data_IF_084863255232
#
_entry.id   IF_084863255232
#
_cell.length_a   1.000
_cell.length_b   1.000
_cell.length_c   1.000
_cell.angle_alpha   90.00
_cell.angle_beta   90.00
_cell.angle_gamma   90.00
#
_symmetry.space_group_name_H-M   'P 1'
#
loop_
_entity.id
_entity.type
_entity.pdbx_description
1 polymer ?
#
# COMPACT_ATOMS: atom_id res chain seq x y z
N UNK A 1 -4.92 7.77 9.39
CA UNK A 1 -5.96 8.53 10.09
C UNK A 1 -5.43 8.95 11.53
N UNK A 2 -5.11 7.48 12.23
CA UNK A 2 -4.65 7.69 13.68
C UNK A 2 -3.26 8.40 13.64
N UNK A 3 -2.42 8.97 12.80
CA UNK A 3 -1.09 9.54 12.88
C UNK A 3 -1.46 11.00 12.65
N UNK A 4 -2.80 11.54 11.73
CA UNK A 4 -3.51 12.74 11.92
C UNK A 4 -3.84 13.11 13.02
N UNK A 5 -4.67 12.19 13.75
CA UNK A 5 -5.27 12.43 14.98
C UNK A 5 -4.50 12.77 15.86
N UNK A 6 -3.05 11.62 15.93
CA UNK A 6 -2.54 11.93 17.07
C UNK A 6 -1.35 13.31 17.25
N UNK A 7 -1.10 14.05 16.04
CA UNK A 7 -0.74 15.69 15.69
C UNK A 7 -1.88 16.69 16.08
N UNK A 8 -3.34 16.11 16.12
CA UNK A 8 -3.92 17.01 16.11
C UNK A 8 -5.12 17.51 14.93
N UNK A 9 -4.61 17.21 14.23
CA UNK A 9 -5.73 16.95 13.01
C UNK A 9 -6.98 16.50 12.78
N UNK A 10 -7.61 17.31 12.16
CA UNK A 10 -9.32 16.87 11.94
C UNK A 10 -9.18 16.03 10.48
N UNK A 11 -9.62 14.91 10.56
CA UNK A 11 -9.91 13.73 9.89
C UNK A 11 -11.11 13.62 9.29
N UNK A 12 -10.95 14.01 7.69
CA UNK A 12 -12.44 13.92 6.95
C UNK A 12 -12.28 12.86 6.17
N UNK A 13 -13.00 11.85 6.21
CA UNK A 13 -12.94 10.53 5.18
C UNK A 13 -13.63 10.97 3.67
N UNK A 14 -13.32 10.79 2.99
CA UNK A 14 -13.51 10.87 1.48
C UNK A 14 -13.94 9.36 0.95
N UNK A 15 -14.84 9.45 0.61
CA UNK A 15 -15.55 7.61 0.02
C UNK A 15 -14.38 7.32 -1.14
N UNK A 16 -15.34 6.23 -1.22
CA UNK A 16 -14.69 5.30 -2.56
C UNK A 16 -16.08 5.10 -3.47
N UNK A 17 -16.16 4.94 -5.13
CA UNK A 17 -16.73 4.33 -5.84
C UNK A 17 -16.90 2.49 -5.42
N UNK A 18 -17.76 2.72 -6.20
CA UNK A 18 -18.18 0.55 -6.45
C UNK A 18 -17.53 -0.06 -6.87
N UNK A 19 -15.81 0.72 -7.54
CA UNK A 19 -14.85 -0.26 -8.29
C UNK A 19 -13.60 -0.11 -6.85
N UNK A 20 -13.61 0.83 -6.12
CA UNK A 20 -13.07 1.13 -4.91
C UNK A 20 -11.62 1.84 -5.30
N UNK A 21 -12.57 2.96 -6.21
CA UNK A 21 -11.53 4.00 -6.48
C UNK A 21 -12.06 5.48 -5.51
N UNK A 22 -11.08 6.11 -5.32
CA UNK A 22 -11.59 7.66 -5.04
C UNK A 22 -12.73 8.09 -5.51
N UNK A 23 -13.34 8.67 -4.70
CA UNK A 23 -14.79 9.40 -5.58
C UNK A 23 -14.14 10.43 -5.66
N UNK A 24 -13.75 10.98 -6.79
CA UNK A 24 -13.26 12.39 -7.06
C UNK A 24 -14.26 13.53 -6.83
N UNK A 25 -15.64 13.12 -7.25
CA UNK A 25 -16.98 14.35 -6.60
C UNK A 25 -16.85 14.98 -5.50
N UNK A 26 -16.84 13.29 -4.52
CA UNK A 26 -17.12 13.88 -3.12
C UNK A 26 -15.42 14.37 -2.75
N UNK A 27 -14.32 13.85 -3.22
CA UNK A 27 -12.82 14.69 -2.84
C UNK A 27 -13.12 15.75 -3.43
N UNK A 28 -13.56 16.59 -4.29
CA UNK A 28 -13.77 17.78 -4.91
C UNK A 28 -14.78 18.66 -3.82
N UNK A 29 -15.68 18.12 -3.41
CA UNK A 29 -16.48 18.57 -2.09
C UNK A 29 -15.62 19.01 -0.81
N UNK A 30 -14.87 17.58 -0.59
CA UNK A 30 -14.27 17.99 0.42
C UNK A 30 -13.53 18.97 0.53
N UNK A 31 -12.27 19.06 -0.65
CA UNK A 31 -11.23 19.81 -0.59
C UNK A 31 -11.80 21.53 -0.55
N UNK A 32 -13.06 21.73 -1.44
CA UNK A 32 -13.67 23.22 -1.40
C UNK A 32 -13.93 23.53 -0.40
N UNK A 33 -14.88 22.46 0.99
CA UNK A 33 -15.54 22.69 2.26
C UNK A 33 -14.32 23.12 2.94
N UNK A 34 -13.13 22.02 2.91
CA UNK A 34 -12.24 22.29 3.86
C UNK A 34 -10.85 23.38 3.74
N UNK A 35 -11.31 24.01 2.12
CA UNK A 35 -9.63 24.93 1.89
C UNK A 35 -9.10 25.47 2.20
N UNK A 36 -10.14 26.12 3.38
CA UNK A 36 -9.15 27.03 4.27
C UNK A 36 -8.78 26.78 5.51
N UNK A 37 -8.31 24.76 5.61
CA UNK A 37 -7.74 24.42 6.36
C UNK A 37 -7.05 23.08 5.88
N UNK A 38 -7.16 22.67 4.53
CA UNK A 38 -6.90 21.66 4.31
C UNK A 38 -5.36 21.72 4.31
N UNK A 39 -4.88 20.45 5.24
CA UNK A 39 -3.35 20.33 5.54
C UNK A 39 -2.86 19.14 4.15
N UNK A 40 -3.62 18.00 4.23
CA UNK A 40 -3.59 16.74 3.30
C UNK A 40 -4.21 16.10 3.27
N UNK A 41 -4.32 15.59 2.19
CA UNK A 41 -4.71 14.04 1.70
C UNK A 41 -4.21 13.05 1.59
N UNK A 42 -4.24 12.04 2.43
CA UNK A 42 -2.95 10.74 2.78
C UNK A 42 -4.29 9.55 1.73
N UNK A 43 -3.52 9.17 0.66
CA UNK A 43 -4.08 8.19 0.11
C UNK A 43 -3.12 6.67 0.00
N UNK A 44 -3.71 5.78 0.02
CA UNK A 44 -2.67 4.05 -0.20
C UNK A 44 -2.72 4.19 -1.70
N UNK A 45 -1.35 3.54 -2.01
CA UNK A 45 -1.34 3.20 -3.74
C UNK A 45 -0.26 2.42 -3.92
N UNK A 46 -0.46 1.04 -4.48
CA UNK A 46 -1.83 1.26 -5.10
C UNK A 46 -2.94 1.23 -3.93
N UNK A 47 -4.09 0.92 -4.26
CA UNK A 47 -5.40 0.99 -3.03
C UNK A 47 -5.51 -0.02 -1.88
N UNK A 48 -5.54 -0.21 -0.84
CA UNK A 48 -6.05 -1.36 -0.33
C UNK A 48 -7.20 -2.44 -1.00
N UNK A 49 -8.00 -1.88 -2.05
CA UNK A 49 -8.74 -2.49 -2.53
C UNK A 49 -8.71 -3.17 -3.83
N UNK A 50 -6.81 -3.43 -3.77
CA UNK A 50 -5.93 -4.16 -4.71
C UNK A 50 -5.92 -3.46 -6.59
N UNK A 51 -6.68 -2.68 -6.46
CA UNK A 51 -6.67 -1.88 -8.32
C UNK A 51 -5.49 -0.27 -7.88
N UNK A 52 -5.32 -0.20 -8.69
CA UNK A 52 -4.74 1.00 -9.22
C UNK A 52 -5.72 2.15 -9.53
N UNK A 53 -5.21 3.31 -8.65
CA UNK A 53 -6.01 4.30 -8.92
C UNK A 53 -5.49 5.12 -9.92
N UNK A 54 -6.71 5.08 -10.86
CA UNK A 54 -6.80 5.78 -12.74
C UNK A 54 -6.58 7.03 -12.49
N UNK A 55 -6.92 7.54 -11.58
CA UNK A 55 -7.01 9.54 -11.45
C UNK A 55 -5.97 9.71 -10.08
N UNK A 56 -4.86 9.24 -10.11
CA UNK A 56 -4.39 9.97 -9.08
C UNK A 56 -3.31 11.08 -9.49
N UNK A 57 -3.14 11.42 -10.50
CA UNK A 57 -2.68 12.88 -10.67
C UNK A 57 -3.42 13.71 -10.55
N UNK A 58 -4.68 13.54 -11.21
CA UNK A 58 -6.04 14.11 -11.41
C UNK A 58 -6.22 14.79 -9.49
N UNK A 59 -6.00 13.54 -8.97
CA UNK A 59 -6.47 13.85 -7.52
C UNK A 59 -4.83 14.44 -7.02
N UNK A 60 -3.96 14.26 -7.12
CA UNK A 60 -2.89 15.24 -6.61
C UNK A 60 -3.18 16.70 -7.11
N UNK A 61 -3.33 16.81 -8.29
CA UNK A 61 -3.80 18.69 -8.69
C UNK A 61 -4.63 18.70 -7.89
N UNK A 62 -5.62 18.32 -7.54
CA UNK A 62 -6.65 18.71 -7.05
C UNK A 62 -6.89 19.01 -6.23
N UNK A 63 -5.83 18.25 -5.05
CA UNK A 63 -5.57 18.50 -3.23
C UNK A 63 -4.74 20.06 -3.08
N UNK A 64 -3.55 20.21 -4.38
CA UNK A 64 -2.73 21.09 -4.59
C UNK A 64 -3.63 22.69 -5.44
N UNK A 65 -4.35 22.22 -6.14
CA UNK A 65 -4.90 23.66 -6.27
C UNK A 65 -5.81 24.37 -4.78
N UNK A 66 -5.74 23.05 -3.83
CA UNK A 66 -6.52 24.17 -2.47
C UNK A 66 -5.66 24.18 -1.96
N UNK A 67 -4.50 24.00 -2.10
CA UNK A 67 -3.36 24.67 -1.13
C UNK A 67 -2.77 23.41 -0.09
N UNK A 68 -3.40 22.44 0.01
CA UNK A 68 -3.01 20.88 0.50
C UNK A 68 -1.99 19.89 -0.29
N UNK A 69 -1.35 19.41 0.85
CA UNK A 69 -0.51 18.14 0.38
C UNK A 69 -0.92 16.82 0.16
N UNK A 70 -0.05 15.77 -0.53
CA UNK A 70 -0.64 14.60 -1.12
C UNK A 70 0.81 13.69 0.07
N UNK A 71 0.54 12.84 0.84
CA UNK A 71 0.68 12.12 1.65
C UNK A 71 0.69 10.71 1.13
N UNK A 72 1.41 9.83 0.17
CA UNK A 72 1.38 8.81 -0.43
C UNK A 72 1.23 7.14 0.93
N UNK A 73 0.78 6.34 1.01
CA UNK A 73 0.82 5.51 1.58
C UNK A 73 1.85 4.38 0.89
N UNK A 74 3.09 4.55 0.75
CA UNK A 74 3.35 3.17 -0.48
C UNK A 74 4.20 2.00 0.53
N UNK A 75 3.81 1.88 1.92
CA UNK A 75 3.84 1.03 2.65
C UNK A 75 4.22 -0.63 2.06
N UNK A 76 3.95 -0.56 1.05
CA UNK A 76 4.16 -1.60 0.12
C UNK A 76 4.35 -1.24 -1.60
N UNK A 77 5.34 -1.40 -2.31
CA UNK A 77 6.21 -1.07 -3.29
C UNK A 77 6.06 -2.28 -3.98
N UNK A 78 5.07 -3.28 -4.36
CA UNK A 78 5.53 -4.69 -4.68
C UNK A 78 4.97 -4.46 -6.50
N UNK A 79 3.78 -3.34 -6.43
CA UNK A 79 3.72 -2.88 -7.66
C UNK A 79 3.85 -1.78 -8.57
N UNK A 80 5.45 -1.10 -7.41
CA UNK A 80 5.29 0.30 -8.24
C UNK A 80 7.18 0.11 -8.56
N UNK A 81 7.89 -0.47 -8.13
CA UNK A 81 9.28 -0.33 -8.07
C UNK A 81 9.73 -0.70 -9.28
N UNK A 82 10.11 0.46 -10.55
CA UNK A 82 10.75 0.15 -11.84
C UNK A 82 9.67 0.38 -13.09
N UNK A 83 8.28 1.08 -12.14
CA UNK A 83 7.08 1.08 -13.32
C UNK A 83 6.83 2.60 -12.60
N UNK A 84 6.44 2.52 -11.32
CA UNK A 84 5.75 4.01 -11.53
C UNK A 84 6.55 4.89 -9.55
N UNK A 85 6.10 6.12 -9.79
CA UNK A 85 7.37 6.57 -9.16
C UNK A 85 6.47 7.81 -8.04
N UNK A 86 5.99 7.72 -7.11
CA UNK A 86 5.53 8.40 -6.07
C UNK A 86 5.03 9.87 -5.87
N UNK A 87 6.51 11.01 -6.61
CA UNK A 87 6.61 12.03 -6.56
C UNK A 87 6.64 12.05 -8.15
N UNK A 88 6.57 11.09 -9.15
CA UNK A 88 5.68 11.86 -10.60
C UNK A 88 4.80 11.79 -10.81
N UNK A 89 3.72 11.08 -9.95
CA UNK A 89 2.07 11.45 -9.96
C UNK A 89 1.89 12.66 -9.33
N UNK A 90 2.79 13.50 -8.50
CA UNK A 90 2.29 13.88 -7.58
C UNK A 90 2.07 13.71 -5.84
N UNK A 91 3.00 13.23 -5.38
CA UNK A 91 3.31 13.10 -3.73
C UNK A 91 4.07 14.04 -3.43
N UNK A 92 3.64 14.34 -2.47
CA UNK A 92 4.85 15.34 -1.56
C UNK A 92 5.47 14.57 -0.55
N UNK A 93 5.07 13.57 -0.09
CA UNK A 93 5.46 12.48 0.88
C UNK A 93 4.75 11.41 0.83
N UNK A 94 5.90 10.34 1.08
CA UNK A 94 5.90 8.83 0.69
C UNK A 94 6.32 8.32 2.02
N UNK A 95 5.98 7.49 2.48
CA UNK A 95 7.01 5.92 3.73
C UNK A 95 6.47 4.61 2.90
N UNK A 96 7.33 4.04 3.15
CA UNK A 96 7.71 2.51 2.45
C UNK A 96 8.05 1.54 3.47
N UNK A 97 7.82 0.28 3.46
CA UNK A 97 8.29 -0.53 4.27
C UNK A 97 8.90 -1.54 3.55
N UNK A 98 10.83 -1.40 4.16
CA UNK A 98 11.55 -1.95 3.59
C UNK A 98 11.79 -3.82 3.79
N UNK A 99 10.10 -4.24 5.22
CA UNK A 99 9.82 -5.46 5.41
C UNK A 99 8.57 -5.99 4.47
N UNK A 100 8.27 -5.33 3.54
CA UNK A 100 7.60 -5.44 2.19
C UNK A 100 7.93 -5.98 1.63
N UNK A 101 8.84 -4.86 0.45
CA UNK A 101 9.22 -4.96 -0.67
C UNK A 101 10.95 -5.34 -0.79
N UNK A 102 11.64 -4.85 -0.04
CA UNK A 102 13.09 -4.90 0.21
C UNK A 102 13.35 -5.95 1.18
N UNK A 103 13.41 -6.71 1.65
CA UNK A 103 13.50 -7.54 2.00
C UNK A 103 14.00 -8.30 3.69
N UNK A 104 13.97 -7.20 4.12
CA UNK A 104 14.01 -6.95 5.45
C UNK A 104 12.99 -8.46 6.35
N UNK A 105 13.24 -8.59 7.28
CA UNK A 105 12.72 -9.26 8.21
C UNK A 105 12.06 -8.76 9.66
N UNK A 106 10.93 -9.10 9.44
CA UNK A 106 9.54 -8.07 10.03
C UNK A 106 9.52 -9.48 11.66
N UNK A 107 8.91 -10.26 10.99
CA UNK A 107 9.05 -11.53 12.37
C UNK A 107 8.54 -11.26 13.62
N UNK A 108 7.06 -11.07 12.95
CA UNK A 108 6.11 -11.05 14.00
C UNK A 108 6.10 -9.76 15.17
N UNK A 109 7.01 -8.65 14.40
CA UNK A 109 6.80 -7.33 15.04
C UNK A 109 8.38 -7.45 15.01
N UNK A 110 9.56 -7.81 14.66
CA UNK A 110 10.30 -7.07 15.22
C UNK A 110 11.00 -6.30 14.49
N UNK A 111 12.94 -6.17 13.42
CA UNK A 111 12.99 -5.01 13.51
C UNK A 111 12.14 -4.33 12.26
N UNK A 112 11.60 -3.59 12.68
CA UNK A 112 10.89 -2.21 11.57
C UNK A 112 11.72 -1.25 10.77
N UNK A 113 11.94 -1.05 9.77
CA UNK A 113 12.26 0.59 8.91
C UNK A 113 11.25 0.88 8.17
N UNK A 114 10.95 2.22 7.97
CA UNK A 114 9.91 2.62 6.97
C UNK A 114 10.77 4.26 6.31
N UNK A 115 11.28 4.15 5.54
CA UNK A 115 11.90 5.05 4.91
C UNK A 115 10.88 6.01 4.47
N UNK A 116 11.06 7.57 4.58
CA UNK A 116 10.44 8.68 4.24
C UNK A 116 10.89 9.34 3.56
N UNK A 117 10.00 9.58 2.37
CA UNK A 117 10.60 10.58 1.00
C UNK A 117 9.64 11.66 1.10
N UNK A 118 10.20 12.94 1.14
CA UNK A 118 9.54 14.26 0.87
C UNK A 118 9.88 14.96 -0.63
N UNK A 119 9.35 16.04 -1.14
CA UNK A 119 9.96 17.12 -1.66
C UNK A 119 10.68 18.23 -1.29
N UNK A 120 11.17 19.12 -1.95
CA UNK A 120 12.18 19.71 -1.27
C UNK A 120 11.83 20.90 -0.33
N UNK A 121 10.68 21.28 -0.47
CA UNK A 121 10.58 22.42 0.47
C UNK A 121 9.65 21.92 1.99
N UNK A 122 9.61 20.40 1.92
CA UNK A 122 9.30 19.64 2.99
C UNK A 122 10.87 19.42 3.85
N UNK A 123 11.62 19.17 2.99
CA UNK A 123 13.14 18.89 3.90
C UNK A 123 13.42 19.49 5.01
N UNK A 124 13.40 20.67 5.60
CA UNK A 124 13.38 21.41 7.07
C UNK A 124 12.72 20.90 7.75
N UNK A 125 11.73 20.82 7.57
CA UNK A 125 10.59 20.10 8.73
C UNK A 125 10.98 18.37 8.72
N UNK A 126 11.73 17.73 8.06
CA UNK A 126 12.11 16.50 8.73
C UNK A 126 12.85 16.34 10.16
N UNK A 127 12.81 15.24 10.48
CA UNK A 127 12.69 15.13 11.92
C UNK A 127 14.24 15.50 12.49
N UNK A 128 14.88 16.35 13.42
CA UNK A 128 16.14 16.49 13.72
C UNK A 128 16.57 15.51 14.26
N UNK A 129 18.10 15.03 15.11
CA UNK A 129 18.79 14.12 15.72
C UNK A 129 19.81 14.61 15.67
N UNK A 130 20.37 14.90 17.71
CA UNK A 130 21.81 15.16 17.97
C UNK A 130 23.09 14.63 17.41
N UNK A 131 22.51 13.63 16.81
CA UNK A 131 24.26 12.06 16.52
C UNK A 131 23.41 12.35 15.06
N UNK A 132 22.90 12.96 13.84
CA UNK A 132 22.37 13.06 12.52
C UNK A 132 23.07 14.16 12.48
N UNK A 133 23.54 15.44 12.78
CA UNK A 133 24.03 16.34 12.44
C UNK A 133 23.39 17.08 11.52
N UNK A 134 21.83 17.11 11.32
CA UNK A 134 21.17 18.37 10.52
C UNK A 134 20.67 19.37 11.42
N UNK A 135 20.72 20.47 11.36
CA UNK A 135 19.91 21.60 11.73
C UNK A 135 18.71 21.52 11.38
N UNK A 136 17.54 20.52 12.09
CA UNK A 136 15.81 20.46 11.28
C UNK A 136 15.74 21.38 12.20
N UNK A 137 14.32 22.13 11.49
CA UNK A 137 13.21 22.91 12.57
C UNK A 137 12.34 22.26 13.51
N UNK A 138 12.36 21.00 13.67
CA UNK A 138 11.61 20.03 14.21
C UNK A 138 12.89 19.24 15.24
N UNK A 139 12.10 18.85 16.20
CA UNK A 139 13.03 18.18 17.30
C UNK A 139 13.32 16.71 16.87
N UNK A 140 13.64 15.74 17.27
CA UNK A 140 14.08 14.25 17.11
C UNK A 140 12.49 13.53 17.67
N UNK A 141 11.79 12.55 16.65
CA UNK A 141 10.80 11.92 17.04
C UNK A 141 11.40 10.70 17.44
N UNK A 142 12.22 10.07 17.55
CA UNK A 142 12.54 8.97 17.61
C UNK A 142 14.15 8.68 18.59
N UNK A 143 14.17 8.00 19.36
CA UNK A 143 15.73 7.85 19.89
C UNK A 143 16.64 6.81 18.46
N UNK A 144 16.22 6.83 17.81
CA UNK A 144 17.44 5.98 16.70
C UNK A 144 17.40 6.45 15.11
N UNK A 145 17.43 7.50 14.42
CA UNK A 145 16.93 8.06 13.60
C UNK A 145 16.96 7.63 12.18
N UNK A 146 18.01 6.03 12.45
CA UNK A 146 17.91 5.58 10.95
C UNK A 146 17.09 4.33 11.42
N UNK A 147 16.20 4.31 12.28
CA UNK A 147 15.32 3.43 12.64
C UNK A 147 16.17 1.85 13.08
N UNK A 148 15.73 0.71 12.37
CA UNK A 148 16.83 -0.37 13.00
C UNK A 148 18.04 -0.21 11.92
N UNK A 149 18.88 0.50 12.41
CA UNK A 149 20.16 0.54 11.15
C UNK A 149 20.83 -1.02 10.36
N UNK A 150 20.93 -1.71 11.63
CA UNK A 150 21.14 -3.21 11.36
C UNK A 150 20.78 -4.26 10.36
N UNK A 151 19.88 -3.71 9.93
CA UNK A 151 18.86 -4.26 8.87
C UNK A 151 18.62 -3.99 7.26
N UNK A 152 19.42 -2.62 7.32
CA UNK A 152 19.74 -1.70 6.07
C UNK A 152 20.50 -2.24 5.30
N UNK A 153 21.51 -3.10 5.73
CA UNK A 153 22.48 -4.02 4.74
C UNK A 153 21.62 -4.81 3.93
N UNK A 154 20.28 -5.78 4.55
CA UNK A 154 19.68 -6.45 3.96
C UNK A 154 19.16 -6.03 2.57
N UNK A 155 18.56 -4.73 2.75
CA UNK A 155 17.62 -3.86 1.22
C UNK A 155 18.41 -3.63 0.53
N UNK A 156 20.04 -3.32 1.03
CA UNK A 156 20.89 -2.34 0.18
C UNK A 156 21.25 -4.05 -0.81
N UNK A 157 21.82 -4.83 -0.23
CA UNK A 157 22.55 -6.19 -1.12
C UNK A 157 21.21 -6.61 -2.05
N UNK A 158 19.69 -6.71 -1.42
CA UNK A 158 18.42 -7.33 -2.39
C UNK A 158 18.74 -6.62 -3.35
N UNK A 159 19.01 -4.94 -3.58
CA UNK A 159 19.19 -3.90 -4.62
C UNK A 159 20.11 -4.24 -5.45
N UNK A 160 21.23 -4.42 -4.54
CA UNK A 160 22.47 -4.30 -5.21
C UNK A 160 22.46 -5.90 -6.33
N UNK A 161 22.02 -7.05 -5.90
CA UNK A 161 21.83 -8.12 -6.25
C UNK A 161 20.72 -8.17 -7.51
N UNK A 162 19.98 -7.65 -7.09
CA UNK A 162 18.57 -7.68 -8.45
C UNK A 162 19.16 -6.78 -9.57
N UNK A 163 19.69 -5.70 -9.30
CA UNK A 163 19.33 -4.59 -9.94
C UNK A 163 18.27 -3.56 -10.82
N UNK A 164 18.20 -3.10 -11.08
CA UNK A 164 17.11 -2.19 -11.87
C UNK A 164 15.82 -3.30 -12.72
N UNK A 165 16.44 -4.05 -13.27
CA UNK A 165 15.93 -5.10 -14.40
C UNK A 165 15.49 -5.61 -13.92
N UNK A 166 15.88 -6.57 -12.63
CA UNK A 166 15.52 -7.16 -11.51
C UNK A 166 14.30 -6.91 -10.70
N UNK A 167 14.38 -5.75 -10.54
CA UNK A 167 13.24 -5.41 -9.55
C UNK A 167 12.33 -4.80 -10.44
N UNK A 168 12.48 -4.19 -11.37
CA UNK A 168 11.32 -4.08 -12.83
C UNK A 168 10.50 -5.83 -12.52
N UNK A 169 11.43 -6.14 -13.16
CA UNK A 169 10.89 -8.15 -13.38
C UNK A 169 10.19 -8.29 -12.50
N UNK A 170 10.56 -8.30 -11.02
CA UNK A 170 9.86 -8.76 -9.99
C UNK A 170 8.51 -7.88 -9.65
N UNK A 171 8.62 -6.69 -9.87
CA UNK A 171 7.06 -5.64 -9.93
C UNK A 171 6.19 -6.92 -10.74
N UNK A 172 6.41 -6.54 -11.71
CA UNK A 172 5.94 -7.45 -13.30
C UNK A 172 5.44 -8.86 -13.05
N UNK A 173 6.20 -9.71 -12.22
CA UNK A 173 5.71 -10.80 -11.82
C UNK A 173 4.53 -11.03 -10.68
N UNK A 174 4.74 -10.06 -9.94
CA UNK A 174 3.94 -9.82 -8.38
C UNK A 174 2.86 -9.64 -9.00
N UNK A 175 2.72 -8.32 -10.37
CA UNK A 175 1.63 -7.86 -10.58
C UNK A 175 0.64 -9.25 -11.71
N UNK A 176 1.43 -9.94 -11.96
CA UNK A 176 0.96 -10.98 -13.24
C UNK A 176 0.32 -12.51 -12.44
N UNK A 177 0.91 -12.37 -11.75
CA UNK A 177 0.53 -13.60 -10.09
C UNK A 177 -0.39 -13.31 -9.64
N UNK A 178 -0.82 -12.06 -9.05
CA UNK A 178 -1.85 -11.47 -8.40
C UNK A 178 -3.28 -11.66 -9.18
N UNK A 179 -2.73 -11.35 -10.69
CA UNK A 179 -3.97 -11.34 -12.00
C UNK A 179 -3.94 -13.09 -12.01
N UNK A 180 -3.13 -13.34 -12.17
CA UNK A 180 -3.53 -15.16 -12.93
C UNK A 180 -4.34 -15.70 -11.95
N UNK A 181 -4.07 -15.57 -10.23
CA UNK A 181 -4.91 -16.13 -9.29
C UNK A 181 -6.54 -15.35 -9.11
N UNK A 182 -7.07 -14.32 -9.75
CA UNK A 182 -7.99 -13.94 -10.15
C UNK A 182 -8.63 -13.99 -11.16
N UNK A 183 -7.79 -14.61 -11.93
CA UNK A 183 -8.63 -15.06 -13.53
C UNK A 183 -8.93 -16.86 -13.55
N UNK A 184 -7.82 -17.04 -12.33
CA UNK A 184 -8.20 -18.75 -12.37
C UNK A 184 -9.15 -19.17 -11.09
N UNK A 185 -9.27 -18.00 -10.23
CA UNK A 185 -10.60 -18.26 -9.20
C UNK A 185 -11.72 -17.75 -9.30
N UNK A 186 -12.17 -16.69 -10.30
CA UNK A 186 -13.13 -15.88 -10.92
C UNK A 186 -14.09 -16.79 -10.86
N UNK A 187 -14.58 -18.08 -11.28
CA UNK A 187 -15.84 -18.75 -11.26
C UNK A 187 -16.07 -19.58 -9.79
N UNK A 188 -15.45 -19.28 -9.05
CA UNK A 188 -15.32 -20.13 -7.01
C UNK A 188 -15.79 -18.73 -6.84
N UNK A 189 -14.52 -18.15 -6.61
CA UNK A 189 -14.27 -17.06 -6.24
C UNK A 189 -14.17 -15.96 -6.42
N UNK A 190 -15.52 -14.76 -6.64
CA UNK A 190 -15.01 -13.47 -8.05
C UNK A 190 -14.23 -12.76 -7.16
N UNK A 191 -13.38 -11.69 -7.65
CA UNK A 191 -12.48 -10.60 -6.88
C UNK A 191 -13.69 -9.52 -7.34
N UNK A 192 -13.46 -9.17 -5.97
CA UNK A 192 -14.72 -7.67 -5.60
C UNK A 192 -14.41 -6.65 -6.23
N UNK A 193 -13.03 -6.27 -6.61
CA UNK A 193 -12.34 -5.08 -7.32
C UNK A 193 -11.84 -5.42 -8.24
N UNK A 194 -12.13 -4.55 -8.84
CA UNK A 194 -10.90 -5.03 -10.76
C UNK A 194 -10.95 -3.91 -11.05
N UNK A 195 -9.99 -3.17 -12.18
CA UNK A 195 -10.24 -2.10 -13.12
C UNK A 195 -11.23 -2.00 -14.25
N UNK A 196 -11.44 -1.78 -14.63
CA UNK A 196 -12.59 -1.44 -16.01
C UNK A 196 -12.23 -2.63 -16.62
N UNK A 197 -11.05 -2.77 -16.90
CA UNK A 197 -10.76 -3.72 -17.88
C UNK A 197 -10.38 -5.35 -17.21
N UNK A 198 -10.98 -5.51 -15.94
CA UNK A 198 -10.48 -6.70 -15.40
C UNK A 198 -9.34 -7.03 -14.56
N UNK A 199 -8.33 -6.07 -14.32
CA UNK A 199 -7.18 -6.57 -13.78
C UNK A 199 -7.28 -5.67 -12.44
N UNK A 200 -6.34 -6.62 -11.16
CA UNK A 200 -5.87 -5.40 -10.46
C UNK A 200 -4.33 -5.44 -10.15
N UNK A 201 -3.82 -5.36 -9.52
CA UNK A 201 -2.73 -4.80 -8.88
C UNK A 201 -1.87 -5.76 -8.32
N UNK A 202 -1.06 -5.86 -7.69
CA UNK A 202 -0.13 -7.06 -7.31
C UNK A 202 -1.06 -7.92 -5.94
N UNK A 203 -2.52 -7.34 -5.80
CA UNK A 203 -3.18 -8.48 -4.70
C UNK A 203 -4.41 -8.02 -5.28
N UNK A 204 -5.25 -9.64 -5.03
CA UNK A 204 -6.76 -9.62 -5.59
C UNK A 204 -7.50 -9.78 -3.74
N UNK A 205 -8.41 -9.09 -3.82
CA UNK A 205 -9.51 -9.51 -3.07
C UNK A 205 -10.72 -10.64 -3.20
N UNK A 206 -10.87 -11.44 -2.88
CA UNK A 206 -11.71 -12.93 -3.12
C UNK A 206 -12.37 -12.43 -2.34
N UNK A 207 -14.14 -12.45 -2.87
CA UNK A 207 -15.32 -12.20 -2.38
C UNK A 207 -16.30 -13.78 -1.76
N UNK A 208 -15.53 -13.82 -0.50
CA UNK A 208 -16.41 -15.16 0.40
C UNK A 208 -17.75 -14.97 0.82
N UNK A 209 -18.58 -13.51 0.40
CA UNK A 209 -19.56 -13.62 1.17
C UNK A 209 -21.03 -14.48 0.32
N UNK A 210 -21.08 -15.04 -0.42
CA UNK A 210 -21.43 -16.13 -1.24
C UNK A 210 -21.69 -17.25 -0.69
N UNK A 211 -20.24 -17.79 0.14
CA UNK A 211 -20.67 -19.14 0.74
C UNK A 211 -20.68 -19.12 2.00
N UNK A 212 -21.16 -17.67 2.53
CA UNK A 212 -21.12 -17.73 4.07
C UNK A 212 -23.07 -17.92 3.80
N UNK A 213 -23.71 -17.51 2.88
CA UNK A 213 -24.91 -17.69 2.66
C UNK A 213 -25.20 -18.89 2.50
N UNK A 214 -24.74 -19.50 1.86
CA UNK A 214 -24.95 -20.77 0.82
C UNK A 214 -24.70 -22.08 1.61
N UNK A 215 -23.36 -22.54 2.33
CA UNK A 215 -23.07 -23.03 3.07
C UNK A 215 -22.70 -22.53 4.79
N UNK A 216 -22.34 -21.06 4.88
CA UNK A 216 -22.28 -21.00 6.39
C UNK A 216 -20.53 -20.89 6.34
N UNK A 217 -20.07 -21.48 5.80
CA UNK A 217 -18.34 -21.13 5.15
C UNK A 217 -18.15 -19.49 5.20
N UNK A 218 -17.05 -18.92 6.51
CA UNK A 218 -16.54 -17.93 6.20
C UNK A 218 -15.11 -17.64 5.83
N UNK A 219 -14.51 -16.67 5.56
CA UNK A 219 -13.00 -16.51 5.21
C UNK A 219 -12.32 -16.79 6.33
N UNK A 220 -12.73 -16.91 7.52
CA UNK A 220 -11.75 -17.67 8.38
C UNK A 220 -11.86 -18.95 8.57
N UNK A 221 -13.21 -19.86 7.97
CA UNK A 221 -12.59 -21.30 7.43
C UNK A 221 -11.73 -21.19 6.93
N UNK A 222 -12.06 -21.02 5.16
CA UNK A 222 -11.18 -21.05 4.06
C UNK A 222 -9.74 -20.87 4.73
N UNK A 223 -9.37 -19.74 5.22
CA UNK A 223 -8.31 -19.45 6.17
C UNK A 223 -6.95 -20.51 6.88
N UNK A 224 -8.12 -20.97 7.94
CA UNK A 224 -7.73 -22.44 8.38
C UNK A 224 -7.79 -23.52 7.60
N UNK A 225 -8.40 -23.67 6.84
CA UNK A 225 -8.09 -25.09 5.62
C UNK A 225 -7.18 -24.84 4.92
N UNK A 226 -6.50 -23.34 4.11
CA UNK A 226 -5.26 -23.00 3.59
C UNK A 226 -3.96 -23.64 4.71
N UNK A 227 -4.25 -23.38 5.86
CA UNK A 227 -3.16 -23.60 6.54
C UNK A 227 -3.10 -25.24 6.82
N UNK A 228 -4.42 -25.93 6.66
CA UNK A 228 -4.08 -27.62 6.79
C UNK A 228 -3.62 -27.82 5.13
N UNK A 229 -3.47 -26.99 4.21
CA UNK A 229 -2.80 -27.51 2.88
C UNK A 229 -1.11 -27.13 3.14
N UNK A 230 -0.76 -26.55 3.82
CA UNK A 230 0.38 -25.90 4.32
C UNK A 230 0.69 -24.25 3.46
N UNK A 231 -0.50 -23.62 3.48
CA UNK A 231 -0.20 -22.48 2.73
C UNK A 231 -0.06 -21.13 4.14
N UNK A 232 0.56 -20.05 3.98
CA UNK A 232 0.28 -19.05 4.73
C UNK A 232 -0.99 -18.29 4.54
N UNK A 233 -1.75 -18.53 5.41
CA UNK A 233 -3.50 -17.80 5.18
C UNK A 233 -3.21 -16.06 5.12
N UNK A 234 -4.15 -15.93 4.09
CA UNK A 234 -4.13 -14.56 3.43
C UNK A 234 -4.86 -13.44 4.21
N UNK A 235 -4.78 -12.30 4.40
CA UNK A 235 -5.06 -11.35 5.24
C UNK A 235 -7.23 -11.49 5.26
N UNK A 236 -7.49 -11.52 6.62
CA UNK A 236 -8.88 -11.87 6.90
C UNK A 236 -9.89 -10.80 6.59
N UNK A 237 -10.95 -10.73 5.92
CA UNK A 237 -11.70 -9.59 5.99
C UNK A 237 -11.48 -7.90 5.97
N UNK A 238 -10.30 -7.96 5.30
CA UNK A 238 -10.29 -7.07 4.71
C UNK A 238 -9.94 -6.40 3.22
N UNK A 239 -10.30 -5.27 2.67
CA UNK A 239 -10.96 -3.96 3.26
C UNK A 239 -12.34 -4.10 3.33
N UNK A 240 -13.35 -5.55 2.98
CA UNK A 240 -14.34 -5.90 3.28
C UNK A 240 -14.48 -7.14 3.97
N UNK A 241 -15.56 -6.65 5.35
CA UNK A 241 -15.85 -8.34 5.90
C UNK A 241 -16.46 -9.57 5.11
N UNK A 242 -15.64 -11.07 5.58
CA UNK A 242 -15.82 -12.29 4.85
C UNK A 242 -15.17 -11.86 3.34
N UNK A 243 -13.94 -11.22 3.18
CA UNK A 243 -13.17 -11.29 2.12
C UNK A 243 -11.95 -12.00 2.15
N UNK A 244 -10.76 -12.39 1.38
CA UNK A 244 -9.60 -13.12 1.58
C UNK A 244 -8.99 -11.56 0.68
N UNK A 245 -8.12 -11.36 1.19
CA UNK A 245 -6.85 -10.08 0.40
C UNK A 245 -5.34 -11.41 0.01
N UNK A 246 -5.46 -11.65 -1.42
CA UNK A 246 -4.60 -12.41 -1.73
C UNK A 246 -3.57 -11.70 -2.22
N UNK A 247 -2.05 -11.89 -1.96
CA UNK A 247 -0.60 -11.05 -2.43
C UNK A 247 -0.21 -12.46 -2.80
N UNK A 248 0.35 -12.82 -3.59
CA UNK A 248 1.23 -14.03 -3.86
C UNK A 248 2.78 -13.02 -3.77
N UNK A 249 3.01 -12.19 -3.95
CA UNK A 249 4.20 -11.39 -4.18
C UNK A 249 5.15 -11.93 -5.79
N UNK A 250 5.96 -11.84 -5.51
CA UNK A 250 7.00 -12.37 -6.91
C UNK A 250 7.84 -13.31 -6.51
N UNK A 251 7.98 -13.95 -5.14
CA UNK A 251 8.46 -15.03 -4.84
C UNK A 251 7.84 -16.68 -5.09
N UNK A 252 6.56 -16.11 -5.29
CA UNK A 252 5.92 -17.91 -5.34
C UNK A 252 5.82 -18.64 -6.91
N UNK A 253 6.57 -19.64 -7.06
CA UNK A 253 6.48 -20.58 -8.49
C UNK A 253 5.18 -20.56 -9.01
N UNK A 254 4.73 -20.95 -10.21
CA UNK A 254 3.75 -21.21 -10.99
C UNK A 254 3.37 -22.36 -10.11
N UNK A 255 4.25 -23.56 -9.44
CA UNK A 255 3.60 -24.65 -9.14
C UNK A 255 3.21 -24.55 -8.08
N UNK A 256 3.45 -23.43 -7.16
CA UNK A 256 2.49 -23.57 -5.67
C UNK A 256 1.00 -22.07 -5.85
N UNK A 257 1.60 -21.06 -6.80
CA UNK A 257 -0.08 -20.81 -7.48
C UNK A 257 -0.94 -21.58 -7.52
N UNK A 258 -0.27 -22.63 -8.77
CA UNK A 258 -1.43 -24.01 -9.12
C UNK A 258 -2.16 -24.78 -8.18
N UNK A 259 -1.03 -24.86 -7.50
CA UNK A 259 -1.37 -25.79 -5.97
C UNK A 259 -2.78 -25.44 -5.54
#
# INVERSE_FOLDING_TARGET
PASAQMVGMQVVVTKCDESGNVDMADLQAQCEKHSAHLACVMITYPSTHGVFETQVKELCQLVHSHGGRVYVDGANMNALVGVAAPGEFGGDVSHLNLHKTFCIPHGGGGPGVGPVCVVEDLVPFLPGHATAGNAAKTGAVSAAPLGNAAVLPISWMYIRMMGAEGLQAATEAAILSANYISARLKDHYPTLYASANGHVAHECILDLRGLKDTSGVMAEDVAKRLIDYGFHAPTLSFPVPNTLMVEPTESETLFEIDR
#
